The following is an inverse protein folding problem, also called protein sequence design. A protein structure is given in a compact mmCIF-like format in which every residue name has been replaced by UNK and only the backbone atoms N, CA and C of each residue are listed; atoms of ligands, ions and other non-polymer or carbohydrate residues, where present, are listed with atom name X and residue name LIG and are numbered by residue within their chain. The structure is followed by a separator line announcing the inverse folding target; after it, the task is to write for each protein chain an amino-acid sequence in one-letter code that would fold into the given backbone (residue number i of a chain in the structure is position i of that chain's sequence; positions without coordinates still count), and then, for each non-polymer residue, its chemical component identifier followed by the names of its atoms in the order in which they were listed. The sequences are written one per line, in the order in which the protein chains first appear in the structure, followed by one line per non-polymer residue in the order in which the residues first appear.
data_IF_060814792477
#
_entry.id   IF_060814792477
#
_cell.length_a   1.000
_cell.length_b   1.000
_cell.length_c   1.000
_cell.angle_alpha   90.00
_cell.angle_beta   90.00
_cell.angle_gamma   90.00
#
_symmetry.space_group_name_H-M   'P 1'
#
loop_
_entity.id
_entity.type
_entity.pdbx_description
1 polymer ?
#
# COMPACT_ATOMS: atom_id res chain seq x y z
N UNK A 1 7.09 6.74 4.87
CA UNK A 1 6.43 6.00 3.53
C UNK A 1 7.32 5.50 2.04
N UNK A 2 7.09 4.94 1.63
CA UNK A 2 8.04 4.42 0.13
C UNK A 2 8.98 5.48 -0.85
N UNK A 3 7.73 6.85 -1.00
CA UNK A 3 8.56 7.87 -1.49
C UNK A 3 8.62 9.15 -0.73
N UNK A 4 8.77 8.64 0.62
CA UNK A 4 9.77 10.28 1.54
C UNK A 4 10.61 10.12 1.76
N UNK A 5 11.39 10.91 1.47
CA UNK A 5 12.92 11.22 1.32
C UNK A 5 13.15 10.66 2.84
N UNK A 6 13.46 10.89 3.94
CA UNK A 6 14.07 10.21 5.19
C UNK A 6 12.81 8.35 5.38
N UNK A 7 12.45 8.85 4.57
CA UNK A 7 11.84 7.10 5.05
C UNK A 7 13.21 5.94 4.98
N UNK A 8 12.87 4.96 5.95
CA UNK A 8 14.04 3.28 5.83
C UNK A 8 13.60 3.14 4.78
N UNK A 9 12.46 3.30 4.12
CA UNK A 9 12.03 2.01 3.22
C UNK A 9 12.12 2.98 1.82
N UNK A 10 12.70 3.47 1.64
CA UNK A 10 12.64 4.23 0.22
C UNK A 10 14.31 4.12 -0.05
N UNK A 11 14.39 2.43 -0.75
CA UNK A 11 15.67 2.18 -1.34
C UNK A 11 16.46 2.70 -2.41
N UNK A 12 15.65 3.50 -3.08
CA UNK A 12 16.18 4.19 -4.61
C UNK A 12 16.73 5.90 -4.35
N UNK A 13 16.49 5.98 -2.59
CA UNK A 13 16.73 7.49 -2.34
C UNK A 13 16.48 8.32 -2.82
N UNK A 14 14.83 8.23 -3.66
CA UNK A 14 14.23 9.11 -3.81
C UNK A 14 13.91 10.66 -3.03
N UNK A 15 14.27 11.44 -3.59
CA UNK A 15 13.78 12.87 -2.68
C UNK A 15 13.78 13.81 -3.58
N UNK A 16 12.33 14.41 -3.01
CA UNK A 16 11.20 15.54 -4.21
C UNK A 16 10.73 16.24 -2.61
N UNK A 17 11.14 17.90 -2.70
CA UNK A 17 10.37 18.13 -1.35
C UNK A 17 8.88 18.67 -1.66
N UNK A 18 8.60 18.39 -2.56
CA UNK A 18 7.06 18.96 -3.00
C UNK A 18 5.88 17.72 -2.66
N UNK A 19 7.05 16.57 -3.02
CA UNK A 19 6.20 15.27 -1.95
C UNK A 19 5.98 15.06 -0.78
N UNK A 20 7.56 15.42 -0.11
CA UNK A 20 7.54 15.39 1.37
C UNK A 20 6.71 16.81 1.91
N UNK A 21 6.27 17.94 1.43
CA UNK A 21 5.53 18.53 1.85
C UNK A 21 3.77 18.15 1.50
N UNK A 22 3.62 17.35 0.74
CA UNK A 22 1.95 16.92 0.50
C UNK A 22 1.93 15.78 1.38
N UNK A 23 3.20 15.20 1.65
CA UNK A 23 2.38 14.04 2.42
C UNK A 23 3.20 14.14 4.24
N UNK A 24 3.86 15.80 4.31
CA UNK A 24 3.67 16.32 5.82
C UNK A 24 2.01 17.09 6.32
N UNK A 25 1.46 17.45 5.15
CA UNK A 25 0.01 18.29 4.87
C UNK A 25 -0.82 17.37 5.12
N UNK A 26 -1.07 15.96 4.47
CA UNK A 26 -2.09 15.17 3.72
C UNK A 26 -2.29 13.94 4.74
N UNK A 27 -0.96 13.23 5.23
CA UNK A 27 -0.79 12.03 5.37
C UNK A 27 -2.01 11.52 6.71
N UNK A 28 -2.02 12.28 7.08
CA UNK A 28 -2.99 12.37 8.61
C UNK A 28 -4.08 13.28 8.45
N UNK A 29 -4.53 14.07 7.35
CA UNK A 29 -5.44 14.93 7.21
C UNK A 29 -6.88 14.37 7.50
N UNK A 30 -7.94 14.77 7.89
CA UNK A 30 -8.91 14.46 7.81
C UNK A 30 -10.01 14.38 6.91
N UNK A 31 -9.43 15.63 5.27
CA UNK A 31 -9.69 16.10 4.01
C UNK A 31 -10.05 15.09 3.06
N UNK A 32 -10.66 14.52 2.61
CA UNK A 32 -10.85 13.02 2.10
C UNK A 32 -10.19 13.57 0.69
N UNK A 33 -11.11 14.55 0.14
CA UNK A 33 -10.85 15.28 -1.00
C UNK A 33 -9.22 15.98 -1.64
N UNK A 34 -9.08 16.72 -0.36
CA UNK A 34 -7.33 16.88 -0.17
C UNK A 34 -6.34 16.08 -0.27
N UNK A 35 -6.68 15.00 0.16
CA UNK A 35 -6.19 13.60 0.55
C UNK A 35 -5.95 12.87 -0.83
N UNK A 36 -7.07 13.12 -1.49
CA UNK A 36 -6.86 12.28 -3.17
C UNK A 36 -6.07 12.99 -4.22
N UNK A 37 -6.09 14.16 -4.24
CA UNK A 37 -5.80 15.32 -4.88
C UNK A 37 -4.20 15.40 -4.69
N UNK A 38 -3.72 15.67 -3.41
CA UNK A 38 -2.50 15.52 -3.08
C UNK A 38 -1.93 13.79 -3.48
N UNK A 39 -2.75 12.84 -3.47
CA UNK A 39 -2.33 11.32 -3.92
C UNK A 39 -1.84 11.74 -5.40
N UNK A 40 -3.06 12.13 -5.98
CA UNK A 40 -2.76 11.91 -7.39
C UNK A 40 -1.17 12.67 -7.76
N UNK A 41 -1.33 13.71 -7.36
CA UNK A 41 -0.24 14.91 -7.60
C UNK A 41 1.40 14.47 -7.19
N UNK A 42 1.46 13.54 -6.12
CA UNK A 42 2.70 12.61 -5.81
C UNK A 42 2.94 11.86 -6.62
N UNK A 43 1.90 11.00 -7.42
CA UNK A 43 1.50 9.84 -7.90
C UNK A 43 2.31 10.38 -9.30
N UNK A 44 1.68 11.46 -10.28
CA UNK A 44 2.80 11.99 -11.13
C UNK A 44 3.93 12.55 -10.82
N UNK A 45 4.29 12.92 -10.17
CA UNK A 45 5.77 13.14 -9.50
C UNK A 45 6.79 11.90 -9.88
N UNK A 46 6.12 11.12 -9.00
CA UNK A 46 7.02 9.69 -8.41
C UNK A 46 7.02 8.75 -10.12
N UNK A 47 6.01 8.74 -11.08
CA UNK A 47 6.29 8.25 -12.52
C UNK A 47 6.93 9.31 -13.26
N UNK A 48 7.12 10.78 -13.46
CA UNK A 48 7.80 11.48 -14.10
C UNK A 48 9.08 11.30 -13.53
N UNK A 49 9.06 11.18 -12.66
CA UNK A 49 10.89 11.43 -11.89
C UNK A 49 11.59 9.78 -11.91
N UNK A 50 10.27 8.80 -11.69
CA UNK A 50 10.69 7.39 -12.40
C UNK A 50 11.77 6.39 -11.09
N UNK A 51 11.46 6.90 -9.46
CA UNK A 51 12.64 6.26 -8.64
C UNK A 51 12.48 4.54 -8.73
N UNK A 52 11.06 4.18 -9.61
CA UNK A 52 10.99 3.24 -9.10
C UNK A 52 10.71 2.29 -10.29
N UNK A 53 10.66 1.33 -10.88
CA UNK A 53 10.71 0.76 -12.09
C UNK A 53 8.70 0.18 -11.69
N UNK A 54 7.51 0.14 -11.76
CA UNK A 54 6.37 -0.49 -11.92
C UNK A 54 6.27 -1.42 -12.43
N UNK A 55 6.29 -2.86 -11.90
CA UNK A 55 6.17 -3.72 -13.08
C UNK A 55 4.61 -4.23 -13.13
N UNK A 56 3.68 -4.61 -12.12
CA UNK A 56 2.67 -4.87 -11.77
C UNK A 56 1.80 -4.40 -10.51
N UNK A 57 0.56 -5.05 -10.20
CA UNK A 57 0.32 -5.29 -8.91
C UNK A 57 0.12 -6.67 -8.80
N UNK A 58 0.38 -7.15 -7.67
CA UNK A 58 0.09 -8.77 -7.27
C UNK A 58 -1.62 -9.18 -7.11
N UNK A 59 -1.62 -10.53 -7.68
CA UNK A 59 -3.29 -10.85 -7.78
C UNK A 59 -2.89 -12.07 -7.04
N UNK A 60 -3.03 -12.26 -5.41
CA UNK A 60 -2.43 -13.81 -4.87
C UNK A 60 -3.77 -14.23 -4.86
N UNK A 61 -2.83 -16.01 -5.06
CA UNK A 61 -3.99 -16.48 -5.10
C UNK A 61 -4.21 -18.00 -4.16
N UNK A 62 -4.85 -17.53 -3.41
CA UNK A 62 -4.87 -18.57 -2.35
C UNK A 62 -5.47 -19.78 -1.83
N UNK A 63 -4.52 -20.79 -1.68
CA UNK A 63 -5.38 -22.47 -1.53
C UNK A 63 -5.33 -22.78 -0.12
N UNK A 64 -6.77 -23.41 -0.13
CA UNK A 64 -6.79 -24.27 1.29
C UNK A 64 -6.99 -25.66 1.49
N UNK A 65 -7.27 -26.31 2.24
CA UNK A 65 -7.35 -27.60 2.61
C UNK A 65 -8.87 -27.59 2.36
N UNK A 66 -9.86 -28.41 1.96
CA UNK A 66 -11.14 -29.05 1.82
C UNK A 66 -11.45 -28.71 2.92
N UNK A 67 -10.97 -29.04 3.80
CA UNK A 67 -11.53 -29.09 5.57
C UNK A 67 -11.36 -27.92 6.30
N UNK A 68 -10.89 -26.42 5.68
CA UNK A 68 -10.86 -25.28 6.21
C UNK A 68 -11.85 -24.42 5.62
N UNK A 69 -12.22 -23.41 6.77
CA UNK A 69 -13.11 -22.32 6.30
C UNK A 69 -12.67 -20.99 6.94
N UNK A 70 -13.57 -20.04 6.88
CA UNK A 70 -13.96 -18.58 7.70
C UNK A 70 -12.25 -17.94 7.20
N UNK A 71 -11.74 -18.10 5.95
CA UNK A 71 -10.89 -17.03 5.02
C UNK A 71 -11.86 -15.76 4.96
N UNK A 72 -11.17 -14.74 5.47
CA UNK A 72 -11.47 -13.09 5.07
C UNK A 72 -10.49 -12.47 4.20
N UNK A 73 -10.48 -12.13 2.94
CA UNK A 73 -9.71 -11.17 2.28
C UNK A 73 -9.49 -9.40 3.49
N UNK A 74 -8.34 -9.60 3.39
CA UNK A 74 -7.99 -8.07 3.51
C UNK A 74 -7.10 -7.42 2.21
N UNK A 75 -7.41 -6.13 2.45
CA UNK A 75 -6.20 -5.16 1.61
C UNK A 75 -4.97 -5.08 1.32
N UNK A 76 -4.63 -5.93 2.75
CA UNK A 76 -3.23 -6.04 2.92
C UNK A 76 -2.74 -7.28 2.25
N UNK A 77 -3.55 -7.85 1.82
CA UNK A 77 -3.70 -9.65 1.41
C UNK A 77 -2.99 -10.61 2.49
N UNK A 78 -2.64 -10.19 3.65
CA UNK A 78 -2.44 -10.86 4.79
C UNK A 78 -3.40 -11.81 5.58
N UNK A 79 -3.40 -13.00 5.27
CA UNK A 79 -4.33 -14.08 5.86
C UNK A 79 -4.57 -13.98 7.65
N UNK A 80 -5.74 -14.00 7.84
CA UNK A 80 -6.21 -13.60 9.30
C UNK A 80 -6.34 -15.19 9.75
N UNK A 81 -5.21 -15.16 10.64
CA UNK A 81 -5.47 -17.05 10.90
C UNK A 81 -6.76 -17.39 12.32
N UNK A 82 -6.97 -15.89 12.94
CA UNK A 82 -7.91 -15.74 14.05
C UNK A 82 -9.00 -16.52 13.25
N UNK A 83 -9.24 -16.06 12.28
CA UNK A 83 -10.81 -16.35 11.69
C UNK A 83 -11.05 -17.87 10.96
N UNK A 84 -9.71 -18.28 10.81
CA UNK A 84 -9.37 -19.29 10.10
C UNK A 84 -9.80 -20.74 10.95
N UNK A 85 -10.76 -21.77 10.45
CA UNK A 85 -11.22 -23.03 11.35
C UNK A 85 -10.96 -24.18 10.80
N UNK A 86 -11.14 -25.65 11.22
CA UNK A 86 -11.18 -27.06 10.86
C UNK A 86 -12.37 -27.14 10.74
N UNK A 87 -13.24 -27.43 9.71
CA UNK A 87 -14.68 -28.43 9.57
C UNK A 87 -14.47 -29.88 10.05
N UNK A 88 -14.83 -29.64 11.43
CA UNK A 88 -15.10 -31.55 11.24
C UNK A 88 -16.40 -32.17 10.50
N UNK A 89 -16.02 -33.02 10.04
CA UNK A 89 -16.89 -34.13 9.13
C UNK A 89 -18.12 -34.56 10.44
#
# INVERSE_FOLDING_TARGET
WLAQSESPSNYPKFSNARVDELLDEFMFSDDAEGRAEASKEMQAIIIDESPYVLLAQPNWIIYFGNDIDGYVYYNDELPRYASLTRTTS
#
